data_IF_013798916193
#
_entry.id   IF_013798916193
#
_cell.length_a   1.000
_cell.length_b   1.000
_cell.length_c   1.000
_cell.angle_alpha   90.00
_cell.angle_beta   90.00
_cell.angle_gamma   90.00
#
_symmetry.space_group_name_H-M   'P 1'
#
loop_
_entity.id
_entity.type
_entity.pdbx_description
1 polymer ?
#
# COMPACT_ATOMS: atom_id res chain seq x y z
N UNK A 1 -20.48 7.08 15.37
CA UNK A 1 -20.29 6.00 14.42
C UNK A 1 -20.89 5.59 12.87
N UNK A 2 -19.96 6.49 11.94
CA UNK A 2 -20.33 6.37 10.54
C UNK A 2 -19.81 5.10 9.98
N UNK A 3 -20.97 4.38 9.71
CA UNK A 3 -20.74 2.91 9.02
C UNK A 3 -19.98 3.23 7.86
N UNK A 4 -20.67 3.91 6.73
CA UNK A 4 -20.29 4.11 5.26
C UNK A 4 -19.00 3.95 5.51
N UNK A 5 -18.32 5.41 5.77
CA UNK A 5 -17.46 5.67 6.52
C UNK A 5 -16.28 4.86 7.20
N UNK A 6 -16.80 3.80 7.69
CA UNK A 6 -15.92 2.37 8.12
C UNK A 6 -15.69 1.30 6.65
N UNK A 7 -16.89 0.76 6.24
CA UNK A 7 -16.76 0.09 4.96
C UNK A 7 -15.43 1.02 4.00
N UNK A 8 -15.87 2.17 3.87
CA UNK A 8 -14.87 3.12 2.80
C UNK A 8 -12.99 2.61 3.31
N UNK A 9 -13.44 3.39 4.60
CA UNK A 9 -11.87 3.00 5.47
C UNK A 9 -11.66 1.23 5.18
N UNK A 10 -12.45 0.23 5.38
CA UNK A 10 -11.68 -1.21 5.29
C UNK A 10 -11.75 -1.16 4.35
N UNK A 11 -12.18 -0.70 2.78
CA UNK A 11 -12.10 -0.69 1.23
C UNK A 11 -10.16 -0.42 1.22
N UNK A 12 -10.08 0.86 1.67
CA UNK A 12 -8.99 1.47 1.79
C UNK A 12 -7.71 0.53 2.57
N UNK A 13 -8.19 -0.21 3.46
CA UNK A 13 -7.29 -0.71 3.97
C UNK A 13 -6.76 -2.15 3.40
N UNK A 14 -7.97 -2.62 3.00
CA UNK A 14 -7.27 -3.82 1.55
C UNK A 14 -6.46 -3.55 0.58
N UNK A 15 -6.90 -2.75 -0.12
CA UNK A 15 -6.09 -1.93 -0.47
C UNK A 15 -4.52 -1.37 -0.37
N UNK A 16 -4.50 -0.87 0.38
CA UNK A 16 -3.25 -1.12 1.60
C UNK A 16 -2.63 -1.82 1.37
N UNK A 17 -3.14 -3.49 2.07
CA UNK A 17 -2.80 -4.79 2.57
C UNK A 17 -2.25 -5.30 1.05
N UNK A 18 -2.59 -5.33 0.10
CA UNK A 18 -2.32 -5.72 -1.56
C UNK A 18 -1.31 -4.53 -2.14
N UNK A 19 -0.90 -3.62 -1.53
CA UNK A 19 0.04 -2.49 -2.08
C UNK A 19 1.14 -3.24 -1.19
N UNK A 20 1.01 -3.63 -0.09
CA UNK A 20 2.93 -3.74 0.67
C UNK A 20 3.03 -5.61 -0.22
N UNK A 21 1.96 -6.00 0.20
CA UNK A 21 2.55 -7.72 -0.76
C UNK A 21 3.29 -7.25 -1.99
N UNK A 22 2.46 -6.63 -2.82
CA UNK A 22 2.98 -6.03 -4.58
C UNK A 22 4.32 -5.78 -4.09
N UNK A 23 4.64 -4.85 -3.26
CA UNK A 23 5.65 -3.71 -3.18
C UNK A 23 6.71 -4.68 -2.50
N UNK A 24 6.77 -5.78 -1.38
CA UNK A 24 7.35 -6.86 -1.05
C UNK A 24 7.93 -7.32 -1.99
N UNK A 25 6.95 -7.66 -2.70
CA UNK A 25 7.60 -8.94 -3.87
C UNK A 25 8.11 -8.46 -5.15
N UNK A 26 8.02 -7.21 -5.39
CA UNK A 26 8.58 -6.43 -6.74
C UNK A 26 10.16 -6.11 -6.15
N UNK A 27 10.03 -5.75 -4.56
CA UNK A 27 11.38 -5.20 -3.82
C UNK A 27 12.22 -6.81 -3.81
N UNK A 28 11.79 -7.19 -3.02
CA UNK A 28 12.30 -8.90 -3.08
C UNK A 28 12.85 -9.63 -4.87
N UNK A 29 12.38 -9.75 -5.81
CA UNK A 29 12.31 -9.94 -7.01
C UNK A 29 13.58 -8.89 -7.51
N UNK A 30 13.35 -7.60 -7.35
CA UNK A 30 13.82 -6.26 -8.11
C UNK A 30 15.38 -6.92 -7.16
N UNK A 31 15.79 -7.03 -5.97
CA UNK A 31 17.14 -7.04 -5.50
C UNK A 31 17.74 -7.67 -5.68
N UNK A 32 17.30 -9.11 -5.71
CA UNK A 32 17.73 -10.41 -6.96
C UNK A 32 17.79 -9.91 -8.34
N UNK A 33 17.38 -9.38 -9.21
CA UNK A 33 17.49 -9.27 -10.55
C UNK A 33 18.98 -8.37 -10.57
N UNK A 34 18.79 -6.96 -9.53
CA UNK A 34 19.79 -6.35 -9.74
C UNK A 34 20.91 -6.65 -9.34
N UNK A 35 21.51 -7.65 -9.13
CA UNK A 35 22.90 -8.85 -9.00
C UNK A 35 22.99 -9.55 -10.74
N UNK A 36 22.06 -9.07 -11.87
CA UNK A 36 22.14 -9.72 -12.87
C UNK A 36 22.36 -8.25 -14.01
N UNK A 37 22.39 -7.53 -13.19
CA UNK A 37 22.71 -5.96 -13.89
C UNK A 37 20.93 -5.04 -14.44
N UNK A 38 19.91 -5.99 -14.32
CA UNK A 38 17.92 -5.70 -14.39
C UNK A 38 17.92 -4.86 -12.60
N UNK A 39 17.65 -3.41 -12.95
CA UNK A 39 16.83 -2.46 -11.86
C UNK A 39 15.28 -2.23 -12.12
N UNK A 40 14.74 -2.97 -13.46
CA UNK A 40 13.10 -2.70 -13.57
C UNK A 40 12.61 -2.70 -12.76
N UNK A 41 12.25 -4.38 -12.14
CA UNK A 41 11.66 -4.67 -11.06
C UNK A 41 12.26 -3.82 -9.53
N UNK A 42 12.99 -3.54 -9.48
CA UNK A 42 13.49 -3.00 -8.47
C UNK A 42 12.65 -1.23 -8.08
N UNK A 43 12.98 -0.76 -8.99
CA UNK A 43 12.34 0.65 -9.30
C UNK A 43 10.88 0.59 -9.40
N UNK A 44 10.37 0.07 -9.56
CA UNK A 44 8.78 -0.64 -9.75
C UNK A 44 8.89 -1.06 -8.10
N UNK A 45 9.16 -1.46 -7.31
CA UNK A 45 9.03 -1.95 -6.11
C UNK A 45 9.00 -0.82 -5.12
N UNK A 46 10.32 0.52 -5.94
CA UNK A 46 10.41 1.87 -4.76
C UNK A 46 9.37 2.66 -5.55
N UNK A 47 8.78 2.58 -6.28
CA UNK A 47 7.39 3.19 -6.67
C UNK A 47 6.03 2.87 -6.32
N UNK A 48 6.04 1.87 -5.71
CA UNK A 48 5.16 1.09 -4.93
C UNK A 48 4.53 1.76 -3.81
N UNK A 49 6.02 1.94 -2.99
CA UNK A 49 6.06 3.12 -1.36
C UNK A 49 4.89 3.68 -1.57
N UNK A 50 5.00 4.96 -2.26
CA UNK A 50 4.15 6.11 -1.80
C UNK A 50 2.62 5.46 -1.90
N UNK A 51 2.59 4.81 -3.31
CA UNK A 51 1.13 3.82 -3.01
C UNK A 51 0.87 3.44 -1.50
N UNK A 52 1.75 2.79 -0.97
CA UNK A 52 1.38 1.86 0.09
C UNK A 52 1.17 3.31 1.44
N UNK A 53 1.99 3.92 1.47
CA UNK A 53 2.03 5.06 2.43
C UNK A 53 0.24 5.97 1.95
N UNK A 54 0.17 6.00 0.88
CA UNK A 54 -1.02 7.11 0.34
C UNK A 54 -2.31 6.02 0.77
N UNK A 55 -2.41 5.12 0.43
CA UNK A 55 -3.64 4.07 1.02
C UNK A 55 -3.99 3.32 2.05
N UNK A 56 -2.62 3.69 3.31
CA UNK A 56 -2.35 3.75 4.58
C UNK A 56 -3.16 5.20 5.40
N UNK A 57 -2.90 5.92 4.63
CA UNK A 57 -2.89 7.69 5.00
C UNK A 57 -4.94 7.49 4.87
N UNK A 58 -5.15 7.39 3.64
CA UNK A 58 -6.28 7.33 3.56
C UNK A 58 -7.27 6.63 4.33
N UNK A 59 -6.89 5.05 4.35
CA UNK A 59 -7.69 4.31 5.31
C UNK A 59 -7.65 4.47 6.55
N UNK A 60 -6.89 5.02 7.33
CA UNK A 60 -6.68 5.11 8.67
C UNK A 60 -7.62 6.54 9.14
N UNK A 61 -7.67 7.64 7.74
CA UNK A 61 -8.30 8.20 8.39
C UNK A 61 -9.64 8.47 8.40
N UNK A 62 -10.19 7.43 7.38
CA UNK A 62 -11.53 7.17 7.19
C UNK A 62 -12.23 6.62 8.10
N UNK A 63 -11.36 5.33 9.13
CA UNK A 63 -11.58 4.92 9.97
C UNK A 63 -11.53 6.04 11.11
N UNK A 64 -10.35 6.50 11.30
CA UNK A 64 -10.84 7.48 12.59
C UNK A 64 -11.43 8.88 12.50
N UNK A 65 -11.90 9.12 11.31
CA UNK A 65 -13.05 9.67 10.92
C UNK A 65 -14.38 9.57 11.15
N UNK A 66 -14.56 8.18 11.09
CA UNK A 66 -15.50 7.19 11.61
C UNK A 66 -15.90 7.24 13.04
N UNK A 67 -15.22 6.62 13.55
CA UNK A 67 -15.13 6.18 15.14
C UNK A 67 -15.43 7.44 15.56
N UNK A 68 -14.38 9.07 15.91
CA UNK A 68 -14.10 9.61 16.94
C UNK A 68 -15.14 11.04 16.15
N UNK A 69 -15.34 10.71 14.89
CA UNK A 69 -16.56 12.00 14.36
C UNK A 69 -17.51 11.42 13.50
#
# INVERSE_FOLDING_TARGET
MDKEKLIKGGIWLSGFSISIILAALALFIGFNNQRQGDNTILIIGLMLLPIVFFCAYKGFRLILDAIFK
#
